data_IF_314048576517
#
_entry.id   IF_314048576517
#
_cell.length_a   1.000
_cell.length_b   1.000
_cell.length_c   1.000
_cell.angle_alpha   90.00
_cell.angle_beta   90.00
_cell.angle_gamma   90.00
#
_symmetry.space_group_name_H-M   'P 1'
#
loop_
_entity.id
_entity.type
_entity.pdbx_description
1 polymer ?
#
# COMPACT_ATOMS: atom_id res chain seq x y z
N UNK A 1 -11.04 22.04 11.83
CA UNK A 1 -9.52 21.77 11.63
C UNK A 1 -10.00 20.08 11.45
N UNK A 2 -9.20 19.35 10.95
CA UNK A 2 -9.33 18.01 10.94
C UNK A 2 -7.99 17.49 11.11
N UNK A 3 -8.03 16.41 12.44
CA UNK A 3 -6.69 16.32 12.82
C UNK A 3 -6.62 14.78 12.30
N UNK A 4 -5.06 14.90 11.78
CA UNK A 4 -4.97 13.63 10.89
C UNK A 4 -3.55 13.56 11.90
N UNK A 5 -4.06 11.93 12.92
CA UNK A 5 -3.18 11.58 13.95
C UNK A 5 -2.03 10.92 12.89
N UNK A 6 -0.52 11.10 13.88
CA UNK A 6 0.46 10.20 12.96
C UNK A 6 0.54 9.07 13.08
N UNK A 7 -0.88 8.60 14.00
CA UNK A 7 -0.79 6.89 13.50
C UNK A 7 -1.09 6.25 12.48
N UNK A 8 -1.81 7.09 11.40
CA UNK A 8 -2.49 6.54 10.27
C UNK A 8 -1.64 6.90 9.41
N UNK A 9 -0.15 6.78 9.55
CA UNK A 9 0.85 6.59 8.40
C UNK A 9 1.12 5.28 8.46
N UNK A 10 1.02 5.13 6.76
CA UNK A 10 1.93 3.65 6.62
C UNK A 10 3.00 3.80 7.07
N UNK A 11 3.81 2.27 6.86
CA UNK A 11 5.37 2.24 7.26
C UNK A 11 6.51 3.21 5.83
N UNK A 12 5.40 3.67 5.08
CA UNK A 12 6.40 4.38 4.11
C UNK A 12 6.10 5.75 4.30
N UNK A 13 5.17 6.53 5.07
CA UNK A 13 5.25 7.48 5.67
C UNK A 13 3.91 8.05 4.37
N UNK A 14 3.04 7.25 4.30
CA UNK A 14 2.03 7.70 3.25
C UNK A 14 0.69 8.01 3.76
N UNK A 15 -0.25 8.34 3.74
CA UNK A 15 -1.68 8.48 4.61
C UNK A 15 -2.82 7.90 3.43
N UNK A 16 -3.79 7.57 3.88
CA UNK A 16 -4.73 6.91 2.87
C UNK A 16 -5.12 7.47 1.85
N UNK A 17 -5.09 8.56 2.02
CA UNK A 17 -5.45 9.71 0.80
C UNK A 17 -4.50 10.73 0.35
N UNK A 18 -4.37 10.99 -1.06
CA UNK A 18 -3.56 11.97 -1.36
C UNK A 18 -3.55 13.35 -1.17
N UNK A 19 -4.67 13.85 -0.36
CA UNK A 19 -5.10 15.05 0.11
C UNK A 19 -4.42 14.88 1.58
N UNK A 20 -5.03 14.25 2.34
CA UNK A 20 -4.45 13.64 3.58
C UNK A 20 -3.02 13.61 3.84
N UNK A 21 -2.43 12.98 3.03
CA UNK A 21 -0.73 12.86 3.07
C UNK A 21 -0.08 14.27 2.89
N UNK A 22 -0.47 15.16 2.35
CA UNK A 22 -0.35 16.63 2.52
C UNK A 22 -0.38 17.72 3.47
N UNK A 23 -1.04 17.21 4.05
CA UNK A 23 -1.28 17.60 5.52
C UNK A 23 -0.81 16.93 6.45
N UNK A 24 -0.56 16.02 6.44
CA UNK A 24 -0.05 15.03 7.51
C UNK A 24 1.57 15.22 7.29
N UNK A 25 1.96 15.67 6.22
CA UNK A 25 3.52 15.94 6.02
C UNK A 25 4.06 17.06 6.25
N UNK A 26 3.03 18.07 6.30
CA UNK A 26 3.53 19.28 6.85
C UNK A 26 3.54 19.39 8.00
N UNK A 27 2.28 19.12 8.74
CA UNK A 27 2.32 18.77 10.39
C UNK A 27 3.45 17.83 10.82
N UNK A 28 4.08 16.88 10.14
CA UNK A 28 4.65 16.34 10.46
C UNK A 28 5.99 17.08 10.25
N UNK A 29 6.57 18.04 9.49
CA UNK A 29 7.53 18.62 8.91
C UNK A 29 7.48 19.96 10.29
N UNK A 30 6.67 20.38 10.71
CA UNK A 30 6.22 21.25 11.91
C UNK A 30 6.94 21.14 13.31
N UNK A 31 6.13 19.36 13.29
CA UNK A 31 6.73 18.70 14.53
C UNK A 31 8.25 18.51 15.00
N UNK A 32 8.95 18.37 13.51
CA UNK A 32 10.23 17.65 13.36
C UNK A 32 10.97 18.85 14.11
N UNK A 33 10.85 20.59 13.26
CA UNK A 33 11.51 21.47 13.95
C UNK A 33 11.44 22.40 15.08
N UNK A 34 9.86 21.72 15.64
CA UNK A 34 9.91 22.59 17.23
C UNK A 34 10.69 21.49 18.14
N UNK A 35 10.71 19.58 17.88
CA UNK A 35 11.02 18.96 18.44
C UNK A 35 12.73 18.58 18.41
N UNK A 36 13.08 19.38 17.40
CA UNK A 36 14.34 19.33 17.49
C UNK A 36 15.92 19.52 18.34
N UNK A 37 16.31 18.31 18.61
CA UNK A 37 17.57 18.60 19.87
C UNK A 37 18.71 18.35 18.86
N UNK A 38 19.90 19.61 18.71
CA UNK A 38 20.88 19.13 18.38
C UNK A 38 22.18 18.56 19.16
N UNK A 39 22.09 17.84 20.12
CA UNK A 39 22.45 17.29 20.90
C UNK A 39 21.52 15.86 21.68
N UNK A 40 20.83 15.30 21.00
CA UNK A 40 19.71 14.44 20.92
C UNK A 40 20.47 13.19 20.94
N UNK A 41 20.37 12.78 22.45
CA UNK A 41 20.67 11.10 22.51
C UNK A 41 19.67 10.05 23.06
N UNK A 42 19.10 9.42 22.75
CA UNK A 42 18.00 8.17 23.22
C UNK A 42 18.59 7.25 23.39
N UNK A 43 18.40 6.20 24.25
CA UNK A 43 18.14 4.68 24.67
C UNK A 43 16.82 4.43 24.15
N UNK A 44 15.93 3.36 23.56
CA UNK A 44 14.50 2.92 23.57
C UNK A 44 14.80 1.49 23.88
N UNK A 45 14.82 1.01 24.61
CA UNK A 45 13.97 -0.06 24.90
C UNK A 45 12.97 -1.33 25.04
N UNK A 46 12.86 -2.18 23.62
CA UNK A 46 12.06 -2.90 23.66
C UNK A 46 11.50 -4.26 24.17
N UNK A 47 10.71 -4.55 25.19
CA UNK A 47 10.47 -6.20 26.17
C UNK A 47 9.38 -6.16 25.83
N UNK A 48 9.35 -8.12 25.84
CA UNK A 48 8.43 -8.59 25.89
C UNK A 48 8.61 -9.34 27.14
N UNK A 49 7.59 -9.95 28.22
CA UNK A 49 7.44 -10.39 29.47
C UNK A 49 8.45 -11.72 29.64
N UNK A 50 9.35 -12.21 28.93
CA UNK A 50 10.70 -12.64 29.19
C UNK A 50 11.42 -13.44 27.83
N UNK A 51 10.45 -13.25 26.58
CA UNK A 51 10.64 -13.85 25.15
C UNK A 51 11.95 -12.92 24.75
N UNK A 52 12.38 -11.50 24.69
CA UNK A 52 13.09 -10.56 24.19
C UNK A 52 13.01 -8.88 24.63
N UNK A 53 14.44 -8.92 24.48
CA UNK A 53 14.82 -7.49 24.77
C UNK A 53 15.94 -6.94 24.00
N UNK A 54 15.58 -5.69 23.38
CA UNK A 54 16.42 -5.24 22.39
C UNK A 54 15.89 -3.61 22.44
N UNK A 55 17.54 -3.01 22.36
CA UNK A 55 17.83 -1.71 22.82
C UNK A 55 18.60 -0.73 21.59
N UNK A 56 17.69 -0.52 21.36
CA UNK A 56 18.26 0.57 20.32
C UNK A 56 18.99 2.05 20.37
N UNK A 57 19.94 2.75 20.31
CA UNK A 57 20.95 3.68 20.95
C UNK A 57 20.23 5.05 19.21
N UNK A 58 19.79 5.57 19.72
CA UNK A 58 19.23 6.89 18.88
C UNK A 58 20.10 8.06 19.09
N UNK A 59 21.51 8.90 18.26
CA UNK A 59 21.69 10.35 18.07
C UNK A 59 21.96 10.76 16.81
N UNK A 60 22.18 11.85 16.81
CA UNK A 60 21.90 12.81 15.83
C UNK A 60 23.08 12.37 14.87
N UNK A 61 23.50 11.35 14.56
CA UNK A 61 24.71 10.61 13.61
C UNK A 61 23.57 9.59 12.89
N UNK A 62 22.52 9.25 13.69
CA UNK A 62 21.78 7.69 13.26
C UNK A 62 20.36 8.02 13.74
N UNK A 63 19.83 8.76 14.19
CA UNK A 63 18.25 9.61 13.84
C UNK A 63 17.52 9.83 12.62
N UNK A 64 17.99 9.91 11.75
CA UNK A 64 17.61 9.52 9.79
C UNK A 64 17.38 7.96 9.34
N UNK A 65 18.21 7.12 10.37
CA UNK A 65 18.35 5.82 9.74
C UNK A 65 17.31 5.22 10.55
N UNK A 66 16.51 4.43 9.41
CA UNK A 66 15.48 3.49 9.98
C UNK A 66 16.24 2.25 10.55
N UNK A 67 15.73 1.90 11.60
CA UNK A 67 15.86 0.71 12.92
C UNK A 67 14.52 0.61 13.16
N UNK A 68 14.67 -0.97 12.90
CA UNK A 68 13.95 -1.81 13.21
C UNK A 68 13.87 -3.33 13.49
N UNK A 69 12.70 -4.01 14.82
CA UNK A 69 13.23 -5.32 14.78
C UNK A 69 11.65 -6.01 14.98
N UNK A 70 12.48 -7.54 14.78
CA UNK A 70 11.20 -8.32 14.40
C UNK A 70 10.66 -8.86 15.53
N UNK A 71 9.06 -8.61 15.82
CA UNK A 71 8.66 -9.08 17.08
C UNK A 71 8.05 -11.18 17.17
N UNK A 72 8.78 -11.62 18.03
CA UNK A 72 9.28 -12.93 17.88
C UNK A 72 7.75 -13.33 17.94
N UNK A 73 6.50 -13.00 18.98
CA UNK A 73 5.52 -13.64 18.89
C UNK A 73 3.89 -12.85 18.30
N UNK A 74 3.15 -13.34 17.60
CA UNK A 74 2.06 -11.79 17.27
C UNK A 74 0.81 -12.88 17.65
N UNK A 75 -0.26 -12.51 17.61
CA UNK A 75 -0.31 -11.24 19.01
C UNK A 75 0.33 -11.27 20.21
N UNK A 76 1.09 -10.71 20.56
CA UNK A 76 1.89 -10.43 22.15
C UNK A 76 1.85 -9.03 22.67
N UNK A 77 2.12 -8.78 23.94
CA UNK A 77 2.25 -7.68 25.27
C UNK A 77 3.55 -7.09 24.74
N UNK A 78 4.07 -5.65 24.48
CA UNK A 78 5.31 -5.61 24.68
C UNK A 78 5.08 -4.36 24.64
N UNK A 79 6.55 -3.97 26.02
CA UNK A 79 6.90 -2.54 26.85
C UNK A 79 7.60 -1.84 25.81
N UNK A 80 7.67 -0.57 25.79
CA UNK A 80 8.52 0.37 25.21
C UNK A 80 9.14 1.43 26.24
N UNK A 81 10.10 1.39 26.77
CA UNK A 81 11.08 2.65 27.29
C UNK A 81 12.01 2.89 26.65
N UNK A 82 12.03 4.50 27.03
CA UNK A 82 12.83 5.36 25.86
C UNK A 82 13.53 6.80 27.62
N UNK A 83 14.94 6.44 27.10
CA UNK A 83 15.36 7.31 27.97
C UNK A 83 16.12 8.08 27.22
N UNK A 84 15.96 9.78 27.32
CA UNK A 84 16.90 10.60 26.44
C UNK A 84 16.58 12.00 27.09
N UNK A 85 17.05 12.95 26.19
CA UNK A 85 16.60 14.34 26.16
C UNK A 85 16.27 14.44 24.31
N UNK A 86 15.91 13.57 23.33
CA UNK A 86 15.10 14.12 22.30
C UNK A 86 13.68 13.23 21.97
N UNK A 87 13.47 13.33 21.08
CA UNK A 87 11.66 12.99 20.61
C UNK A 87 12.48 11.79 19.81
N UNK A 88 11.76 10.35 19.88
CA UNK A 88 11.66 9.34 18.96
C UNK A 88 10.16 9.43 18.37
N UNK A 89 10.47 8.89 17.01
CA UNK A 89 9.24 8.06 16.33
C UNK A 89 9.22 7.01 16.56
N UNK A 90 8.14 6.05 17.28
CA UNK A 90 8.15 4.34 17.33
C UNK A 90 6.84 4.18 16.09
N UNK A 91 7.21 3.53 15.30
CA UNK A 91 5.75 2.42 14.90
C UNK A 91 5.84 1.29 14.43
N UNK A 92 4.60 0.34 14.73
CA UNK A 92 4.83 -1.08 14.70
C UNK A 92 3.87 -1.18 13.69
N UNK A 93 4.46 -2.27 12.75
CA UNK A 93 3.73 -3.06 11.66
C UNK A 93 3.14 -4.46 12.14
N UNK A 94 1.85 -4.73 11.55
CA UNK A 94 1.21 -6.16 11.62
C UNK A 94 0.79 -6.31 10.20
N UNK A 95 1.42 -7.62 9.53
CA UNK A 95 1.02 -8.00 8.08
C UNK A 95 0.34 -9.20 8.80
N UNK A 96 -0.84 -9.34 8.26
CA UNK A 96 -1.87 -10.62 8.54
C UNK A 96 -2.45 -10.55 6.83
N UNK A 97 -2.49 -11.92 6.57
CA UNK A 97 -3.87 -11.95 5.60
C UNK A 97 -4.72 -12.75 6.03
N UNK A 98 -5.85 -11.57 5.71
CA UNK A 98 -7.12 -11.94 6.10
C UNK A 98 -8.15 -12.38 4.40
N UNK A 99 -8.86 -13.32 4.46
CA UNK A 99 -9.55 -13.77 3.32
C UNK A 99 -10.59 -12.29 3.75
N UNK A 100 -10.64 -12.02 2.44
CA UNK A 100 -11.48 -10.59 2.30
C UNK A 100 -13.24 -11.26 2.62
N UNK A 101 -13.94 -10.26 3.75
CA UNK A 101 -14.93 -10.52 3.84
C UNK A 101 -15.93 -10.27 2.82
N UNK A 102 -17.12 -10.75 2.16
CA UNK A 102 -17.75 -9.68 1.72
C UNK A 102 -18.35 -9.03 2.73
N UNK A 103 -17.87 -7.80 3.18
CA UNK A 103 -18.13 -6.70 3.62
C UNK A 103 -18.29 -5.51 2.33
N UNK A 104 -19.84 -5.31 3.17
CA UNK A 104 -20.70 -3.97 2.00
C UNK A 104 -19.62 -3.08 1.64
N UNK A 105 -19.33 -3.50 0.55
CA UNK A 105 -18.40 -2.20 -0.36
C UNK A 105 -19.50 -1.72 -1.04
N UNK A 106 -19.29 -0.56 -0.96
CA UNK A 106 -19.79 0.31 -1.41
C UNK A 106 -19.69 0.16 -3.24
N UNK A 107 -19.43 -0.86 -3.62
CA UNK A 107 -19.44 -1.16 -5.05
C UNK A 107 -19.94 -2.67 -5.17
N UNK A 108 -20.33 -2.79 -6.15
CA UNK A 108 -20.58 -4.52 -6.68
C UNK A 108 -20.00 -4.75 -7.68
N UNK A 109 -19.52 -6.13 -7.48
CA UNK A 109 -18.00 -6.35 -8.87
C UNK A 109 -18.45 -7.76 -8.91
N UNK A 110 -18.70 -8.07 -10.36
CA UNK A 110 -19.10 -8.87 -10.82
C UNK A 110 -17.80 -9.43 -11.76
N UNK A 111 -17.21 -10.81 -11.97
CA UNK A 111 -16.37 -11.00 -13.38
C UNK A 111 -17.24 -12.44 -13.50
N UNK A 112 -16.97 -11.99 -14.96
CA UNK A 112 -17.45 -13.91 -15.34
C UNK A 112 -16.59 -14.10 -16.61
N UNK A 113 -16.03 -15.54 -16.83
CA UNK A 113 -15.12 -15.62 -17.77
C UNK A 113 -15.91 -16.46 -19.08
N UNK A 114 -15.47 -15.59 -19.89
CA UNK A 114 -16.62 -15.84 -21.60
C UNK A 114 -15.72 -16.26 -22.57
N UNK A 115 -15.88 -17.59 -23.41
CA UNK A 115 -15.35 -18.53 -23.71
C UNK A 115 -14.27 -19.28 -23.59
N UNK A 116 -14.29 -19.66 -21.97
CA UNK A 116 -13.33 -20.81 -20.74
C UNK A 116 -14.11 -21.73 -20.96
N UNK A 117 -13.31 -22.91 -21.24
CA UNK A 117 -13.95 -24.70 -21.50
C UNK A 117 -12.21 -25.20 -20.30
N UNK A 118 -13.30 -25.41 -19.12
CA UNK A 118 -12.04 -26.34 -18.67
C UNK A 118 -11.65 -27.79 -19.03
N UNK A 119 -12.77 -28.29 -19.92
CA UNK A 119 -12.74 -29.55 -20.78
C UNK A 119 -11.02 -29.70 -21.66
N UNK A 120 -10.62 -30.36 -20.98
CA UNK A 120 -8.93 -31.09 -21.21
C UNK A 120 -8.23 -30.56 -22.35
N UNK A 121 -8.16 -29.57 -22.47
CA UNK A 121 -7.18 -28.64 -23.01
C UNK A 121 -7.21 -27.24 -22.44
N UNK A 122 -5.70 -26.54 -22.03
CA UNK A 122 -5.30 -25.53 -21.44
C UNK A 122 -5.36 -24.29 -22.98
N UNK A 123 -6.53 -23.68 -22.27
CA UNK A 123 -6.92 -22.59 -23.49
C UNK A 123 -6.13 -21.24 -23.20
N UNK A 124 -5.16 -21.14 -24.02
CA UNK A 124 -4.30 -20.26 -24.55
C UNK A 124 -5.10 -18.49 -24.14
N UNK A 125 -6.26 -18.54 -24.28
CA UNK A 125 -6.89 -17.37 -24.28
C UNK A 125 -8.87 -17.93 -23.83
N UNK A 126 -8.65 -16.60 -22.97
CA UNK A 126 -10.38 -16.77 -22.84
C UNK A 126 -10.47 -15.39 -22.33
N UNK A 127 -11.43 -14.60 -22.64
CA UNK A 127 -12.18 -13.00 -22.31
C UNK A 127 -12.40 -13.27 -21.23
N UNK A 128 -12.26 -11.88 -20.24
CA UNK A 128 -13.14 -11.84 -18.55
C UNK A 128 -13.88 -10.22 -19.19
N UNK A 129 -14.92 -10.50 -18.59
CA UNK A 129 -16.05 -9.72 -18.70
C UNK A 129 -15.58 -9.06 -16.68
N UNK A 130 -15.73 -7.66 -17.03
CA UNK A 130 -15.80 -6.97 -15.49
C UNK A 130 -16.71 -6.41 -15.21
N UNK A 131 -17.74 -6.33 -14.21
CA UNK A 131 -18.74 -5.43 -14.09
C UNK A 131 -18.97 -4.91 -12.90
N UNK A 132 -18.86 -3.54 -12.64
CA UNK A 132 -18.53 -2.80 -11.69
C UNK A 132 -19.71 -2.01 -11.61
N UNK A 133 -20.17 -1.40 -10.46
CA UNK A 133 -21.85 -0.76 -10.48
C UNK A 133 -21.26 0.18 -8.56
N UNK A 134 -21.62 1.49 -8.94
CA UNK A 134 -21.69 2.35 -7.23
C UNK A 134 -22.50 1.46 -6.60
N UNK A 135 -22.68 1.14 -5.56
CA UNK A 135 -23.82 0.64 -4.49
C UNK A 135 -23.80 1.06 -3.30
N UNK A 136 -23.09 2.26 -3.04
CA UNK A 136 -23.06 3.09 -1.95
C UNK A 136 -24.64 4.02 -2.11
N UNK A 137 -24.63 4.75 -0.78
CA UNK A 137 -25.56 5.75 0.05
C UNK A 137 -25.45 7.12 -0.88
N UNK A 138 -24.66 7.22 -1.74
CA UNK A 138 -24.86 8.65 -2.38
C UNK A 138 -25.12 8.36 -3.95
N UNK A 139 -25.46 9.03 -4.75
CA UNK A 139 -26.15 9.25 -5.54
C UNK A 139 -25.41 8.80 -6.92
N UNK A 140 -23.79 9.27 -6.65
CA UNK A 140 -22.76 8.97 -8.16
C UNK A 140 -21.82 8.75 -7.13
N UNK A 141 -20.72 8.15 -7.17
CA UNK A 141 -19.05 7.74 -7.29
C UNK A 141 -18.28 8.99 -7.90
N UNK A 142 -17.46 9.40 -6.91
CA UNK A 142 -16.04 10.14 -7.63
C UNK A 142 -15.73 9.35 -8.50
N UNK A 143 -14.01 9.59 -8.48
CA UNK A 143 -13.08 8.64 -9.35
C UNK A 143 -13.41 7.48 -8.37
N UNK A 144 -13.61 6.03 -9.33
CA UNK A 144 -13.65 4.76 -9.07
C UNK A 144 -11.92 4.18 -9.81
N UNK A 145 -11.09 3.46 -9.27
CA UNK A 145 -10.01 3.01 -9.83
C UNK A 145 -10.00 1.56 -9.53
N UNK A 146 -10.10 0.46 -10.61
CA UNK A 146 -10.24 -0.90 -10.99
C UNK A 146 -8.78 -1.70 -11.08
N UNK A 147 -8.28 -2.39 -9.94
CA UNK A 147 -7.16 -3.06 -10.23
C UNK A 147 -7.57 -4.70 -10.67
N UNK A 148 -6.38 -4.85 -11.67
CA UNK A 148 -6.89 -6.44 -12.04
C UNK A 148 -6.24 -7.28 -12.14
N UNK A 149 -5.66 -8.19 -10.81
CA UNK A 149 -4.36 -8.97 -11.34
C UNK A 149 -4.68 -10.15 -11.61
N UNK A 150 -3.67 -10.40 -13.09
CA UNK A 150 -4.14 -11.44 -13.90
C UNK A 150 -3.45 -12.88 -13.32
N UNK A 151 -4.26 -13.91 -13.52
CA UNK A 151 -3.19 -15.03 -12.79
C UNK A 151 -1.88 -15.60 -13.64
N UNK A 152 -1.22 -15.86 -12.81
CA UNK A 152 0.20 -15.99 -13.29
C UNK A 152 0.31 -16.89 -14.58
N UNK A 153 1.45 -16.80 -15.49
CA UNK A 153 1.75 -17.17 -17.11
C UNK A 153 0.42 -16.41 -17.91
N UNK A 154 -0.24 -15.44 -17.54
CA UNK A 154 -1.34 -14.70 -18.19
C UNK A 154 -1.34 -13.57 -18.53
N UNK A 155 -1.24 -12.96 -19.60
CA UNK A 155 -0.88 -11.47 -20.02
C UNK A 155 -2.49 -10.53 -20.81
N UNK A 156 -2.49 -9.64 -20.49
CA UNK A 156 -3.62 -8.69 -21.19
C UNK A 156 -3.62 -8.46 -22.03
N UNK A 157 -4.52 -8.98 -23.30
CA UNK A 157 -4.32 -8.67 -25.22
C UNK A 157 -4.54 -7.01 -25.20
N UNK A 158 -3.16 -6.69 -26.10
CA UNK A 158 -3.17 -5.23 -25.75
C UNK A 158 -4.62 -4.61 -26.41
N UNK A 159 -4.99 -5.02 -27.38
CA UNK A 159 -6.20 -4.64 -28.41
C UNK A 159 -7.26 -4.85 -27.78
N UNK A 160 -7.40 -5.88 -26.54
CA UNK A 160 -8.29 -5.33 -25.66
C UNK A 160 -8.72 -4.64 -24.82
N UNK A 161 -7.41 -3.73 -24.43
CA UNK A 161 -7.36 -2.97 -23.44
C UNK A 161 -7.41 -1.20 -23.86
N UNK A 162 -7.22 -1.53 -25.38
CA UNK A 162 -7.82 -0.10 -26.25
C UNK A 162 -9.21 0.07 -26.66
N UNK A 163 -9.52 -1.42 -26.63
CA UNK A 163 -11.23 -1.11 -26.35
C UNK A 163 -12.24 -0.96 -25.19
N UNK A 164 -11.37 -0.85 -23.99
CA UNK A 164 -11.80 -0.38 -22.98
C UNK A 164 -11.09 0.54 -22.83
N UNK A 165 -10.14 1.99 -23.28
CA UNK A 165 -10.08 3.25 -23.38
C UNK A 165 -11.49 3.93 -24.17
N UNK A 166 -11.40 3.42 -25.78
CA UNK A 166 -12.11 3.72 -26.47
C UNK A 166 -13.34 4.19 -26.03
N UNK A 167 -14.10 2.84 -25.02
CA UNK A 167 -15.72 2.66 -25.00
C UNK A 167 -15.75 4.16 -23.97
N UNK A 168 -15.09 5.17 -23.64
CA UNK A 168 -15.60 6.17 -22.41
C UNK A 168 -15.54 5.71 -20.82
N UNK A 169 -15.99 4.42 -21.06
CA UNK A 169 -15.39 4.04 -19.61
C UNK A 169 -14.20 3.92 -18.51
N UNK A 170 -12.91 4.04 -19.14
CA UNK A 170 -11.95 4.58 -18.49
C UNK A 170 -10.74 5.32 -19.46
N UNK A 171 -10.34 6.60 -18.26
CA UNK A 171 -9.98 7.89 -18.47
C UNK A 171 -8.12 7.32 -18.76
N UNK A 172 -7.85 6.18 -18.15
CA UNK A 172 -6.32 6.11 -18.87
C UNK A 172 -6.40 4.61 -17.76
N UNK A 173 -5.80 3.43 -18.37
CA UNK A 173 -4.69 2.81 -17.86
C UNK A 173 -3.15 3.07 -16.94
N UNK A 174 -2.86 2.85 -15.98
CA UNK A 174 -1.63 2.60 -15.36
C UNK A 174 -0.54 2.66 -16.47
N UNK A 175 0.86 3.20 -16.96
CA UNK A 175 1.55 2.52 -17.42
C UNK A 175 2.33 1.97 -16.57
N UNK A 176 2.39 1.04 -16.16
CA UNK A 176 3.52 0.37 -15.49
C UNK A 176 4.32 -1.29 -15.37
N UNK A 177 5.29 -1.22 -16.40
CA UNK A 177 6.03 -2.27 -16.36
C UNK A 177 7.32 -1.68 -17.44
N UNK A 178 8.48 -1.72 -16.93
CA UNK A 178 9.92 -1.00 -18.08
C UNK A 178 10.22 -2.29 -18.74
N UNK A 179 10.65 -1.74 -20.02
CA UNK A 179 11.22 -2.62 -20.62
C UNK A 179 10.64 -3.76 -21.31
N UNK A 180 10.48 -3.16 -23.11
CA UNK A 180 10.58 -3.89 -24.54
C UNK A 180 10.54 -3.09 -25.25
N UNK A 181 11.31 -1.78 -25.41
CA UNK A 181 11.50 -1.23 -26.76
C UNK A 181 11.25 -1.73 -27.82
N UNK A 182 10.95 -1.61 -28.91
CA UNK A 182 10.50 -2.35 -30.36
C UNK A 182 12.01 -2.56 -30.63
N UNK A 183 12.68 -3.66 -31.10
CA UNK A 183 13.38 -3.97 -32.18
C UNK A 183 12.78 -4.81 -33.44
N UNK A 184 12.40 -3.89 -34.61
CA UNK A 184 12.22 -4.15 -35.72
C UNK A 184 13.51 -4.52 -36.50
N UNK A 185 13.56 -5.71 -36.88
CA UNK A 185 14.78 -5.90 -37.60
C UNK A 185 14.95 -5.44 -39.32
N UNK A 186 16.08 -4.21 -39.34
CA UNK A 186 16.22 -3.78 -40.46
C UNK A 186 16.67 -4.67 -41.55
N UNK A 187 16.23 -4.42 -42.63
CA UNK A 187 16.53 -5.23 -43.72
C UNK A 187 18.09 -4.78 -44.04
N UNK A 188 18.50 -5.88 -44.31
CA UNK A 188 19.97 -5.91 -45.69
C UNK A 188 19.19 -6.29 -46.60
#
# INVERSE_FOLDING_TARGET
MHYIPVETLSNEGSCCNLQDTVVALQALAQYGYLTFSKDGQNTIEISSKELMKKVFQVDNRNRLLLQQVSLPSLPGNYSVEVKGNGCVYLQTTLRYNIYLPQKASGFSLSVETVNGSCADSFLPKFDLVLSASYAGKRSTSNMAIIDVKMLSGFVPVRSSLQKVQEGNVVNKPPKGQRGLEDITPGTS
#
